data_IF_843995114518
#
_entry.id   IF_843995114518
#
_cell.length_a   1.000
_cell.length_b   1.000
_cell.length_c   1.000
_cell.angle_alpha   90.00
_cell.angle_beta   90.00
_cell.angle_gamma   90.00
#
_symmetry.space_group_name_H-M   'P 1'
#
loop_
_entity.id
_entity.type
_entity.pdbx_description
1 polymer ?
#
# COMPACT_ATOMS: atom_id res chain seq x y z
N UNK A 1 -24.74 7.05 8.97
CA UNK A 1 -23.32 7.13 9.33
C UNK A 1 -22.67 5.64 10.35
N UNK A 2 -22.72 5.24 11.33
CA UNK A 2 -21.83 3.98 12.20
C UNK A 2 -21.51 2.57 10.98
N UNK A 3 -22.20 2.27 9.91
CA UNK A 3 -21.64 1.52 9.62
C UNK A 3 -20.60 1.95 8.33
N UNK A 4 -20.79 3.01 8.28
CA UNK A 4 -19.17 3.20 7.02
C UNK A 4 -18.33 3.76 7.54
N UNK A 5 -18.41 4.39 8.88
CA UNK A 5 -16.95 4.47 9.79
C UNK A 5 -16.46 2.99 9.89
N UNK A 6 -17.25 1.94 10.17
CA UNK A 6 -16.88 0.08 10.34
C UNK A 6 -16.21 -0.37 9.67
N UNK A 7 -16.56 0.34 8.51
CA UNK A 7 -16.23 -1.06 7.18
C UNK A 7 -14.66 0.29 7.17
N UNK A 8 -14.50 1.34 6.44
CA UNK A 8 -13.82 2.27 6.30
C UNK A 8 -12.52 2.08 7.66
N UNK A 9 -12.99 1.63 8.83
CA UNK A 9 -12.28 1.58 9.78
C UNK A 9 -11.90 3.03 10.56
N UNK A 10 -12.64 4.15 10.03
CA UNK A 10 -12.70 5.45 10.41
C UNK A 10 -13.46 5.80 11.43
N UNK A 11 -13.07 7.50 12.03
CA UNK A 11 -13.48 7.74 12.95
C UNK A 11 -14.71 8.80 12.30
N UNK A 12 -15.95 8.41 12.22
CA UNK A 12 -17.22 9.67 11.47
C UNK A 12 -18.12 10.18 13.13
N UNK A 13 -18.63 11.57 12.87
CA UNK A 13 -18.98 12.49 13.89
C UNK A 13 -20.51 12.32 12.60
N UNK A 14 -21.58 11.72 13.19
CA UNK A 14 -23.12 11.84 12.97
C UNK A 14 -23.88 13.15 13.70
N UNK A 15 -24.40 14.05 12.94
CA UNK A 15 -24.91 15.39 13.28
C UNK A 15 -26.14 15.18 14.15
N UNK A 16 -26.74 15.58 14.77
CA UNK A 16 -28.18 16.00 15.30
C UNK A 16 -29.11 15.54 14.29
N UNK A 17 -29.99 14.54 14.03
CA UNK A 17 -30.99 13.66 13.57
C UNK A 17 -32.34 13.06 13.65
N UNK A 18 -33.12 13.05 13.42
CA UNK A 18 -34.37 12.21 13.47
C UNK A 18 -34.79 12.07 15.22
N UNK A 19 -34.64 12.97 16.02
CA UNK A 19 -35.12 13.42 17.47
C UNK A 19 -33.50 13.13 17.97
N UNK A 20 -32.49 12.84 17.75
CA UNK A 20 -31.33 12.77 18.13
C UNK A 20 -30.35 14.43 18.62
N UNK A 21 -30.33 14.80 20.08
CA UNK A 21 -30.05 16.07 19.88
C UNK A 21 -28.37 16.14 20.11
N UNK A 22 -27.58 15.37 19.91
CA UNK A 22 -26.35 15.20 19.68
C UNK A 22 -25.27 15.01 19.12
N UNK A 23 -24.47 14.75 19.12
CA UNK A 23 -23.58 14.70 18.05
C UNK A 23 -23.11 12.98 18.72
N UNK A 24 -23.08 11.88 17.41
CA UNK A 24 -22.62 10.92 17.86
C UNK A 24 -21.39 10.39 17.19
N UNK A 25 -20.36 10.08 17.71
CA UNK A 25 -18.74 9.94 17.09
C UNK A 25 -18.29 8.53 17.09
N UNK A 26 -18.56 7.78 16.06
CA UNK A 26 -18.33 6.32 15.65
C UNK A 26 -16.78 6.26 15.40
N UNK A 27 -16.47 5.59 16.38
CA UNK A 27 -14.65 5.26 16.48
C UNK A 27 -14.59 4.03 16.06
N UNK A 28 -14.09 3.63 14.71
CA UNK A 28 -13.59 2.41 14.41
C UNK A 28 -12.18 2.01 14.06
N UNK A 29 -11.35 3.48 14.38
CA UNK A 29 -9.98 3.09 14.01
C UNK A 29 -9.02 2.31 14.55
N UNK A 30 -9.01 1.57 15.35
CA UNK A 30 -8.71 0.01 16.09
C UNK A 30 -9.04 -1.14 14.63
N UNK A 31 -9.87 -0.80 13.83
CA UNK A 31 -10.29 -1.72 12.28
C UNK A 31 -9.26 -1.05 11.11
N UNK A 32 -8.63 -0.52 11.37
CA UNK A 32 -7.58 -0.11 10.20
C UNK A 32 -6.66 -1.29 9.75
N UNK A 33 -6.19 -2.09 10.62
CA UNK A 33 -5.01 -3.40 10.48
C UNK A 33 -6.31 -3.99 10.20
N UNK A 34 -7.56 -4.24 9.25
CA UNK A 34 -8.17 -4.88 8.39
C UNK A 34 -8.48 -4.71 7.30
N UNK A 35 -8.57 -3.03 6.94
CA UNK A 35 -9.20 -2.28 6.07
C UNK A 35 -7.80 -2.01 5.07
N UNK A 36 -7.42 -2.21 3.97
CA UNK A 36 -6.59 -2.00 2.76
C UNK A 36 -6.50 -1.35 2.38
N UNK A 37 -7.84 -0.17 1.99
CA UNK A 37 -8.34 1.06 1.13
C UNK A 37 -10.03 1.38 0.84
N UNK A 38 -9.92 2.63 1.41
CA UNK A 38 -11.39 2.91 1.68
C UNK A 38 -11.28 4.08 0.69
N UNK A 39 -12.45 4.14 -0.45
CA UNK A 39 -12.76 5.53 -0.91
C UNK A 39 -14.02 5.42 -1.63
N UNK A 40 -14.73 6.48 -2.43
CA UNK A 40 -16.13 6.88 -2.50
C UNK A 40 -16.14 6.80 -4.22
N UNK A 41 -16.98 6.23 -4.80
CA UNK A 41 -16.96 6.07 -5.87
C UNK A 41 -18.18 7.05 -6.66
N UNK A 42 -18.22 7.69 -7.29
CA UNK A 42 -19.17 8.86 -7.80
C UNK A 42 -19.33 9.04 -9.30
N UNK A 43 -20.83 9.05 -9.41
CA UNK A 43 -21.02 9.79 -10.91
C UNK A 43 -20.23 11.01 -11.15
N UNK A 44 -20.23 11.38 -12.12
CA UNK A 44 -19.23 12.79 -13.20
C UNK A 44 -20.10 13.59 -12.56
N UNK A 45 -21.48 13.82 -12.86
CA UNK A 45 -22.20 14.86 -12.30
C UNK A 45 -22.44 15.12 -10.88
N UNK A 46 -21.67 13.98 -9.75
CA UNK A 46 -22.28 14.31 -8.26
C UNK A 46 -21.35 15.49 -7.56
N UNK A 47 -22.60 16.09 -6.60
CA UNK A 47 -22.22 17.24 -5.82
C UNK A 47 -20.87 17.15 -5.17
N UNK A 48 -19.71 18.12 -5.54
CA UNK A 48 -18.28 17.80 -5.05
C UNK A 48 -18.29 17.35 -3.42
N UNK A 49 -19.46 17.67 -2.31
CA UNK A 49 -19.20 17.41 -1.04
C UNK A 49 -19.62 15.93 -0.65
N UNK A 50 -19.94 15.25 -1.70
CA UNK A 50 -20.68 13.11 -1.88
C UNK A 50 -19.00 12.88 -1.44
N UNK A 51 -17.66 13.65 -2.13
CA UNK A 51 -16.53 13.10 -1.89
C UNK A 51 -16.15 12.92 -0.35
N UNK A 52 -16.42 14.02 0.56
CA UNK A 52 -16.48 13.12 2.42
C UNK A 52 -17.00 12.10 2.80
N UNK A 53 -17.04 11.22 3.00
CA UNK A 53 -17.88 10.31 3.72
C UNK A 53 -18.23 10.75 4.94
N UNK A 54 -17.78 11.49 5.53
CA UNK A 54 -18.71 11.97 7.23
C UNK A 54 -20.06 12.78 6.37
N UNK A 55 -19.81 13.83 5.81
CA UNK A 55 -20.83 14.45 4.68
C UNK A 55 -21.86 13.79 4.12
N UNK A 56 -21.32 13.03 3.30
CA UNK A 56 -21.99 12.16 2.42
C UNK A 56 -23.26 11.02 3.12
N UNK A 57 -22.79 10.85 4.31
CA UNK A 57 -23.46 9.71 5.33
C UNK A 57 -24.25 10.68 6.28
N UNK A 58 -23.60 11.69 6.14
CA UNK A 58 -24.88 12.35 7.61
C UNK A 58 -26.11 12.64 6.59
N UNK A 59 -25.79 13.51 5.43
CA UNK A 59 -26.71 13.87 4.45
C UNK A 59 -27.84 12.75 4.09
N UNK A 60 -27.30 11.30 3.72
CA UNK A 60 -28.10 9.93 3.90
C UNK A 60 -28.74 10.13 4.76
N UNK A 61 -28.90 10.14 6.29
CA UNK A 61 -29.50 10.26 7.71
C UNK A 61 -30.38 11.48 7.42
N UNK A 62 -29.83 12.34 7.13
CA UNK A 62 -30.92 13.91 7.22
C UNK A 62 -31.73 13.23 6.02
N UNK A 63 -31.77 12.92 4.92
CA UNK A 63 -33.29 12.78 3.69
C UNK A 63 -33.59 11.87 4.15
N UNK A 64 -33.52 11.14 5.00
CA UNK A 64 -34.07 9.38 5.42
C UNK A 64 -34.78 9.42 6.68
N UNK A 65 -35.76 10.49 6.97
CA UNK A 65 -35.98 11.10 8.10
C UNK A 65 -36.99 9.53 8.63
N UNK A 66 -37.29 8.35 8.17
CA UNK A 66 -38.78 7.76 8.97
C UNK A 66 -37.61 6.99 9.88
N UNK A 67 -38.00 6.49 10.88
CA UNK A 67 -37.96 5.71 11.77
C UNK A 67 -37.15 4.07 11.48
N UNK A 68 -37.73 3.71 10.15
CA UNK A 68 -37.73 2.36 9.50
C UNK A 68 -37.14 2.66 8.13
N UNK A 69 -36.64 3.31 7.88
CA UNK A 69 -35.67 3.95 6.59
C UNK A 69 -34.67 3.31 6.15
N UNK A 70 -34.41 2.81 4.96
CA UNK A 70 -33.35 1.99 4.60
C UNK A 70 -32.11 3.02 4.08
N UNK A 71 -31.17 3.23 4.89
CA UNK A 71 -29.90 4.09 4.51
C UNK A 71 -29.01 3.78 3.77
N UNK A 72 -29.33 3.21 2.88
CA UNK A 72 -28.39 2.23 1.98
C UNK A 72 -28.25 1.08 2.09
N UNK A 73 -27.67 0.17 1.10
CA UNK A 73 -27.60 -0.68 0.63
C UNK A 73 -26.13 -1.18 0.67
N UNK A 74 -25.89 -2.51 1.15
CA UNK A 74 -24.68 -3.16 1.07
C UNK A 74 -24.40 -4.11 0.18
N UNK A 75 -23.37 -4.58 -0.75
CA UNK A 75 -23.10 -5.68 -1.26
C UNK A 75 -21.64 -5.94 -1.00
N UNK A 76 -21.58 -7.71 -0.93
CA UNK A 76 -20.32 -7.79 -0.36
C UNK A 76 -19.55 -8.54 -1.59
N UNK A 77 -18.45 -8.58 -2.03
CA UNK A 77 -17.86 -9.19 -3.40
C UNK A 77 -16.52 -10.15 -2.56
N UNK A 78 -16.70 -11.37 -3.06
CA UNK A 78 -14.96 -12.15 -2.65
C UNK A 78 -14.33 -11.90 -4.00
N UNK A 79 -13.10 -11.72 -3.32
CA UNK A 79 -11.92 -11.49 -4.31
C UNK A 79 -11.65 -12.44 -4.40
N UNK A 80 -10.71 -13.11 -5.64
CA UNK A 80 -9.92 -14.25 -6.28
C UNK A 80 -7.93 -13.90 -5.28
N UNK A 81 -7.63 -14.37 -5.19
CA UNK A 81 -6.49 -14.17 -4.30
C UNK A 81 -5.57 -14.46 -5.03
N UNK A 82 -5.41 -15.15 -6.42
CA UNK A 82 -4.93 -14.60 -8.15
C UNK A 82 -4.67 -13.44 -8.30
N UNK A 83 -5.40 -12.53 -8.24
CA UNK A 83 -5.52 -11.24 -8.41
C UNK A 83 -5.28 -10.32 -7.67
N UNK A 84 -3.64 -9.43 -8.02
CA UNK A 84 -3.10 -8.57 -7.20
C UNK A 84 -3.87 -7.23 -7.12
N UNK A 85 -3.77 -6.70 -5.43
CA UNK A 85 -4.48 -5.74 -4.37
C UNK A 85 -5.05 -4.41 -5.88
N UNK A 86 -4.32 -4.19 -7.09
CA UNK A 86 -4.84 -3.21 -7.79
C UNK A 86 -5.62 -3.91 -8.70
N UNK A 87 -5.72 -4.51 -9.41
CA UNK A 87 -6.43 -5.41 -10.27
C UNK A 87 -8.37 -6.20 -9.45
N UNK A 88 -7.82 -6.11 -8.26
CA UNK A 88 -9.19 -6.67 -7.34
C UNK A 88 -9.80 -5.30 -7.20
N UNK A 89 -9.34 -4.28 -7.37
CA UNK A 89 -9.26 -2.66 -6.84
C UNK A 89 -10.35 -2.61 -8.56
N UNK A 90 -9.79 -2.54 -9.56
CA UNK A 90 -10.34 -2.54 -10.76
C UNK A 90 -11.72 -2.94 -10.75
N UNK A 91 -11.41 -4.31 -10.93
CA UNK A 91 -12.64 -4.93 -10.93
C UNK A 91 -13.50 -4.87 -10.17
N UNK A 92 -13.36 -4.45 -8.64
CA UNK A 92 -14.88 -3.99 -8.11
C UNK A 92 -15.43 -2.38 -8.13
N UNK A 93 -14.21 -1.37 -8.89
CA UNK A 93 -14.83 0.37 -9.50
C UNK A 93 -15.26 -0.70 -10.85
N UNK A 94 -15.06 -1.55 -12.02
CA UNK A 94 -16.03 -1.70 -12.75
C UNK A 94 -17.15 -1.77 -12.60
N UNK A 95 -17.60 -3.00 -11.19
CA UNK A 95 -18.56 -3.84 -10.85
C UNK A 95 -19.37 -2.43 -10.34
N UNK A 96 -18.67 -1.33 -9.69
CA UNK A 96 -19.30 -0.51 -8.99
C UNK A 96 -19.95 0.39 -10.00
N UNK A 97 -19.11 0.91 -10.83
CA UNK A 97 -19.55 1.47 -11.85
C UNK A 97 -20.49 1.28 -12.92
N UNK A 98 -20.65 0.25 -13.09
CA UNK A 98 -21.48 -0.55 -14.29
C UNK A 98 -23.01 -0.63 -13.24
N UNK A 99 -23.29 -0.98 -12.39
CA UNK A 99 -24.28 -1.61 -11.83
C UNK A 99 -25.28 -0.78 -10.78
N UNK A 100 -24.26 0.54 -10.31
CA UNK A 100 -24.81 2.03 -9.38
C UNK A 100 -24.25 3.26 -10.15
N UNK A 101 -23.21 3.07 -9.95
CA UNK A 101 -22.46 4.55 -10.71
C UNK A 101 -23.14 5.37 -11.72
N UNK A 102 -23.30 4.58 -13.02
CA UNK A 102 -23.65 5.17 -14.14
C UNK A 102 -25.21 4.95 -14.04
N UNK A 103 -26.33 4.67 -13.12
CA UNK A 103 -26.78 4.66 -12.67
C UNK A 103 -27.33 5.96 -11.66
N UNK A 104 -26.57 6.91 -10.94
CA UNK A 104 -26.53 8.10 -10.57
C UNK A 104 -26.30 7.78 -9.01
N UNK A 105 -25.84 6.93 -8.40
CA UNK A 105 -25.97 6.80 -7.44
C UNK A 105 -24.14 7.08 -6.96
N UNK A 106 -23.98 6.92 -5.30
CA UNK A 106 -22.38 7.06 -4.93
C UNK A 106 -22.25 5.67 -4.14
N UNK A 107 -21.30 5.44 -4.00
CA UNK A 107 -20.81 4.29 -3.63
C UNK A 107 -19.61 4.34 -2.76
N UNK A 108 -19.73 3.83 -1.53
CA UNK A 108 -18.46 3.88 -0.71
C UNK A 108 -17.90 2.65 -0.64
N UNK A 109 -16.42 2.43 -0.92
CA UNK A 109 -16.22 1.06 -1.22
C UNK A 109 -14.89 1.09 0.29
N UNK A 110 -14.86 -0.11 0.93
CA UNK A 110 -13.87 -0.52 1.38
C UNK A 110 -13.30 -1.95 0.94
N UNK A 111 -11.86 -2.44 0.84
CA UNK A 111 -11.16 -3.34 0.80
C UNK A 111 -10.74 -3.89 1.78
N UNK A 112 -11.11 -5.23 1.93
CA UNK A 112 -10.50 -5.90 3.56
C UNK A 112 -9.78 -7.22 3.42
N UNK A 113 -8.81 -7.15 3.60
CA UNK A 113 -7.78 -8.80 3.26
C UNK A 113 -8.26 -9.96 4.47
N UNK A 114 -8.80 -9.97 5.51
CA UNK A 114 -9.13 -11.05 6.19
C UNK A 114 -10.36 -11.31 6.65
N UNK A 115 -10.45 -11.93 6.84
CA UNK A 115 -12.40 -12.60 6.82
C UNK A 115 -12.39 -12.33 8.63
N UNK A 116 -13.61 -13.16 8.91
CA UNK A 116 -14.17 -13.19 10.72
C UNK A 116 -13.09 -13.72 11.57
N UNK A 117 -12.74 -13.32 12.48
CA UNK A 117 -12.02 -13.59 13.57
C UNK A 117 -12.48 -15.10 14.41
N UNK A 118 -11.61 -15.72 14.34
CA UNK A 118 -12.03 -17.13 15.09
C UNK A 118 -11.14 -16.86 16.91
N UNK A 119 -11.62 -16.68 17.18
CA UNK A 119 -10.93 -16.71 18.93
C UNK A 119 -10.80 -18.49 19.11
N UNK A 120 -8.92 -17.76 19.69
CA UNK A 120 -8.53 -19.06 20.33
C UNK A 120 -8.71 -19.83 21.12
N UNK A 121 -9.63 -19.38 22.28
CA UNK A 121 -10.23 -19.64 23.53
C UNK A 121 -11.71 -19.73 23.37
N UNK A 122 -12.27 -20.99 23.61
CA UNK A 122 -13.79 -20.58 22.98
C UNK A 122 -14.45 -20.45 21.50
N UNK A 123 -13.46 -21.27 20.63
CA UNK A 123 -13.76 -21.34 19.05
C UNK A 123 -14.62 -22.74 19.54
N UNK A 124 -15.97 -22.56 18.65
CA UNK A 124 -16.65 -24.25 18.16
C UNK A 124 -16.41 -24.88 17.14
N UNK A 125 -16.94 -25.96 17.06
CA UNK A 125 -16.49 -27.43 17.07
C UNK A 125 -15.55 -27.19 14.98
N UNK A 126 -16.87 -26.37 14.49
CA UNK A 126 -16.78 -26.18 13.28
C UNK A 126 -15.60 -25.13 12.76
N UNK A 127 -15.69 -24.10 13.81
CA UNK A 127 -14.42 -23.13 13.49
C UNK A 127 -13.28 -24.05 13.79
N UNK A 128 -12.85 -24.79 14.89
CA UNK A 128 -11.33 -25.79 15.29
C UNK A 128 -11.51 -26.59 14.06
N UNK A 129 -12.68 -26.85 13.53
CA UNK A 129 -12.57 -28.42 12.03
C UNK A 129 -12.02 -27.45 10.79
N UNK A 130 -12.29 -26.22 10.77
CA UNK A 130 -11.50 -25.62 9.49
C UNK A 130 -9.83 -24.95 9.93
N UNK A 131 -9.54 -25.01 11.31
CA UNK A 131 -8.53 -24.74 11.59
C UNK A 131 -7.57 -26.09 11.16
N UNK A 132 -7.87 -27.11 11.54
CA UNK A 132 -7.51 -28.38 11.53
C UNK A 132 -7.26 -28.98 10.36
N UNK A 133 -8.36 -27.98 9.44
CA UNK A 133 -7.96 -28.53 7.83
C UNK A 133 -7.50 -27.57 7.23
N UNK A 134 -7.29 -26.10 7.40
CA UNK A 134 -6.48 -25.52 6.64
C UNK A 134 -4.72 -25.86 7.42
N UNK A 135 -4.38 -26.27 8.61
CA UNK A 135 -3.01 -26.75 8.94
C UNK A 135 -2.78 -28.32 8.49
N UNK A 136 -3.39 -28.87 8.07
CA UNK A 136 -3.58 -30.07 7.21
C UNK A 136 -3.52 -29.79 5.52
N UNK A 137 -4.30 -28.84 5.03
CA UNK A 137 -3.59 -28.47 3.90
C UNK A 137 -2.29 -28.02 3.12
N UNK A 138 -1.33 -27.51 4.71
CA UNK A 138 -0.58 -26.90 4.42
C UNK A 138 -0.38 -25.87 4.60
N UNK A 139 -1.37 -24.95 4.80
CA UNK A 139 -1.70 -23.11 4.73
C UNK A 139 -0.73 -22.71 5.47
N UNK A 140 0.22 -21.60 5.36
CA UNK A 140 0.97 -20.80 6.28
C UNK A 140 -0.08 -20.34 7.39
N UNK A 141 0.68 -20.38 8.83
CA UNK A 141 0.42 -19.96 9.74
C UNK A 141 1.08 -19.16 10.30
N UNK A 142 0.89 -17.35 10.00
CA UNK A 142 2.27 -16.43 10.37
C UNK A 142 1.71 -15.53 11.18
N UNK A 143 2.62 -15.12 11.70
CA UNK A 143 2.64 -13.78 12.37
C UNK A 143 1.97 -12.02 11.87
N UNK A 144 1.30 -11.17 12.35
CA UNK A 144 1.20 -9.85 10.95
C UNK A 144 2.15 -9.01 10.84
N UNK A 145 3.75 -9.42 11.37
CA UNK A 145 4.78 -8.68 10.61
C UNK A 145 4.95 -9.34 9.90
N UNK A 146 4.64 -10.52 10.05
CA UNK A 146 5.08 -11.69 8.09
C UNK A 146 4.80 -11.56 7.03
N UNK A 147 3.16 -11.05 7.13
CA UNK A 147 2.06 -10.72 6.59
C UNK A 147 2.40 -9.36 6.01
N UNK A 148 3.31 -7.98 5.84
CA UNK A 148 3.21 -7.45 5.67
C UNK A 148 4.17 -7.20 4.16
N UNK A 149 3.40 -7.07 3.05
CA UNK A 149 3.09 -7.02 1.91
C UNK A 149 3.26 -8.65 1.16
N UNK A 150 2.27 -9.82 1.63
CA UNK A 150 2.07 -10.43 1.06
C UNK A 150 0.87 -10.82 0.72
N UNK A 151 0.44 -11.38 -0.31
CA UNK A 151 -1.04 -11.29 -0.91
C UNK A 151 -1.64 -13.06 -1.20
N UNK A 152 -0.57 -13.73 -0.74
CA UNK A 152 -1.17 -15.23 -1.08
C UNK A 152 -1.52 -15.77 0.06
N UNK A 153 -2.37 -16.87 0.04
CA UNK A 153 -3.76 -17.57 1.07
C UNK A 153 -2.48 -17.83 2.17
N UNK A 154 -3.01 -17.41 3.36
CA UNK A 154 -2.75 -17.60 4.85
C UNK A 154 -3.09 -17.83 5.77
N UNK A 155 -3.17 -17.93 6.78
CA UNK A 155 -3.68 -17.73 8.32
C UNK A 155 -2.89 -16.38 9.69
N UNK A 156 -3.60 -15.41 10.09
CA UNK A 156 -3.22 -14.75 10.49
C UNK A 156 -3.11 -15.55 12.26
N UNK A 157 -2.28 -15.28 12.62
CA UNK A 157 -2.59 -15.78 14.48
C UNK A 157 -2.10 -14.69 15.02
N UNK A 158 -3.26 -14.25 16.27
CA UNK A 158 -3.17 -12.92 16.55
C UNK A 158 -2.84 -13.30 18.05
N UNK A 159 -1.76 -12.48 18.49
CA UNK A 159 -1.52 -12.68 20.05
C UNK A 159 -2.03 -11.42 20.79
N UNK A 160 -1.96 -11.18 21.64
CA UNK A 160 -1.99 -10.52 22.84
C UNK A 160 -0.34 -9.85 23.48
N UNK A 161 -0.64 -8.79 24.51
CA UNK A 161 0.96 -8.59 25.09
C UNK A 161 1.60 -9.39 25.61
N UNK A 162 1.52 -10.71 26.28
CA UNK A 162 1.49 -11.78 27.19
C UNK A 162 1.73 -12.97 25.89
N UNK A 163 1.95 -12.31 24.33
CA UNK A 163 2.40 -13.47 23.51
C UNK A 163 1.89 -14.83 23.63
N UNK A 164 0.49 -15.17 24.45
CA UNK A 164 -0.70 -15.66 24.14
C UNK A 164 -1.88 -15.53 23.16
N UNK A 165 -2.14 -16.62 22.13
CA UNK A 165 -3.00 -16.90 20.96
C UNK A 165 -3.74 -16.40 21.81
N UNK A 166 -4.60 -15.28 20.43
CA UNK A 166 -6.28 -15.01 20.96
C UNK A 166 -7.01 -15.43 20.27
N UNK A 167 -6.30 -15.60 18.84
CA UNK A 167 -7.47 -15.84 18.04
C UNK A 167 -6.64 -15.93 16.21
N UNK A 168 -7.35 -16.49 15.37
CA UNK A 168 -6.83 -16.53 14.07
C UNK A 168 -7.47 -15.62 13.26
N UNK A 169 -7.03 -15.29 11.67
CA UNK A 169 -8.29 -14.86 10.61
C UNK A 169 -7.43 -15.21 9.48
N UNK A 170 -8.50 -15.78 8.69
CA UNK A 170 -7.97 -16.21 7.36
C UNK A 170 -7.94 -14.96 6.36
N UNK A 171 -6.84 -15.39 5.41
CA UNK A 171 -6.64 -14.43 4.41
C UNK A 171 -7.72 -14.63 3.58
N UNK A 172 -8.39 -13.64 3.33
CA UNK A 172 -10.08 -13.60 2.44
C UNK A 172 -10.61 -12.09 2.00
N UNK A 173 -9.57 -11.72 0.74
CA UNK A 173 -9.80 -10.37 0.47
C UNK A 173 -11.42 -10.36 -0.14
N UNK A 174 -11.38 -9.16 0.20
CA UNK A 174 -13.12 -8.75 -0.04
C UNK A 174 -13.10 -7.25 -0.02
N UNK A 175 -14.60 -6.85 -0.80
CA UNK A 175 -15.09 -5.49 -1.34
C UNK A 175 -16.52 -5.38 -0.21
N UNK A 176 -16.29 -4.60 0.31
CA UNK A 176 -17.98 -3.86 1.23
C UNK A 176 -18.23 -2.61 0.18
N UNK A 177 -18.99 -3.17 -0.79
CA UNK A 177 -19.77 -1.64 -1.57
C UNK A 177 -20.87 -1.25 -0.56
N UNK A 178 -20.83 -0.14 0.04
CA UNK A 178 -22.07 0.77 0.33
C UNK A 178 -22.79 1.52 -0.39
N UNK A 179 -23.96 1.33 -1.24
CA UNK A 179 -24.53 2.30 -2.22
C UNK A 179 -25.60 3.25 -1.34
N UNK A 180 -25.54 4.16 -1.85
CA UNK A 180 -26.99 5.61 -1.23
C UNK A 180 -27.76 4.39 -1.70
N UNK A 181 -28.95 4.55 -0.82
CA UNK A 181 -30.16 4.56 -0.79
C UNK A 181 -31.19 4.89 -1.93
N UNK A 182 -30.82 6.40 -3.00
CA UNK A 182 -30.97 7.06 -3.72
C UNK A 182 -29.96 7.41 -4.84
N UNK A 183 -30.38 7.61 -6.26
CA UNK A 183 -29.15 8.45 -7.16
C UNK A 183 -29.19 10.05 -6.31
N UNK A 184 -27.98 10.63 -7.28
CA UNK A 184 -27.90 12.31 -7.24
C UNK A 184 -29.31 12.43 -8.06
N UNK A 185 -30.06 14.16 -7.98
CA UNK A 185 -30.41 15.16 -8.77
C UNK A 185 -30.15 15.92 -8.67
N UNK A 186 -29.17 16.73 -9.46
CA UNK A 186 -28.47 18.04 -9.22
C UNK A 186 -27.33 17.57 -7.85
N UNK A 187 -27.50 18.74 -6.83
CA UNK A 187 -26.70 19.02 -5.49
C UNK A 187 -27.58 17.92 -4.31
N UNK A 188 -28.69 17.49 -4.50
CA UNK A 188 -29.15 17.18 -3.75
C UNK A 188 -29.58 15.00 -3.87
N UNK A 189 -30.03 14.13 -3.34
CA UNK A 189 -31.20 12.69 -3.69
C UNK A 189 -32.07 13.47 -4.63
N UNK A 190 -32.20 12.47 -5.22
CA UNK A 190 -33.51 11.84 -5.79
C UNK A 190 -34.41 12.14 -4.93
N UNK A 191 -35.97 12.47 -5.17
CA UNK A 191 -37.32 12.69 -4.23
C UNK A 191 -37.63 11.31 -4.43
N UNK A 192 -37.48 10.55 -5.89
CA UNK A 192 -38.28 9.35 -6.10
C UNK A 192 -37.07 8.15 -5.48
N UNK A 193 -37.73 7.28 -5.19
CA UNK A 193 -36.81 5.95 -4.70
C UNK A 193 -37.15 4.73 -5.82
N UNK A 194 -37.93 4.99 -7.39
CA UNK A 194 -37.90 4.29 -8.17
C UNK A 194 -37.04 3.92 -8.46
N UNK A 195 -35.39 4.07 -9.10
CA UNK A 195 -34.29 3.74 -9.82
C UNK A 195 -33.80 2.96 -8.74
N UNK A 196 -33.89 2.80 -7.19
CA UNK A 196 -33.37 2.13 -6.15
C UNK A 196 -34.50 0.52 -5.49
N UNK A 197 -35.30 1.24 -6.10
CA UNK A 197 -36.49 0.07 -6.23
C UNK A 197 -35.68 -1.61 -7.14
N UNK A 198 -34.76 -1.37 -8.40
CA UNK A 198 -34.91 -2.44 -8.92
C UNK A 198 -33.58 -3.12 -7.99
N UNK A 199 -32.82 -2.58 -7.56
CA UNK A 199 -31.85 -3.58 -6.58
C UNK A 199 -32.67 -4.40 -5.64
N UNK A 200 -34.04 -4.66 -5.32
CA UNK A 200 -34.98 -4.87 -4.28
C UNK A 200 -35.08 -6.34 -5.21
N UNK A 201 -35.48 -6.50 -6.21
CA UNK A 201 -35.99 -7.58 -6.85
C UNK A 201 -34.71 -8.45 -7.33
N UNK A 202 -35.46 -9.90 -6.72
CA UNK A 202 -34.79 -11.18 -6.31
C UNK A 202 -33.86 -11.25 -7.96
N UNK A 203 -34.33 -10.73 -9.03
CA UNK A 203 -33.40 -11.18 -10.67
C UNK A 203 -32.17 -10.44 -10.69
N UNK A 204 -32.36 -8.80 -10.11
CA UNK A 204 -31.16 -8.18 -9.84
C UNK A 204 -30.12 -8.90 -8.96
N UNK A 205 -30.45 -9.48 -7.65
CA UNK A 205 -29.64 -9.95 -6.59
C UNK A 205 -29.16 -11.35 -7.75
N UNK A 206 -29.87 -12.22 -8.10
CA UNK A 206 -29.22 -12.94 -8.99
C UNK A 206 -28.34 -12.84 -10.25
N UNK A 207 -28.67 -11.82 -10.63
CA UNK A 207 -27.72 -10.95 -12.02
C UNK A 207 -26.55 -10.77 -11.35
N UNK A 208 -26.41 -10.19 -10.48
CA UNK A 208 -24.83 -10.01 -9.90
C UNK A 208 -24.50 -11.07 -8.97
N UNK A 209 -25.09 -11.89 -8.96
CA UNK A 209 -24.29 -13.51 -8.67
C UNK A 209 -23.78 -13.73 -9.77
N UNK A 210 -24.49 -14.09 -11.08
CA UNK A 210 -23.59 -14.54 -12.23
C UNK A 210 -23.15 -14.02 -12.91
N UNK A 211 -22.87 -12.32 -12.78
CA UNK A 211 -21.87 -11.83 -13.59
C UNK A 211 -20.72 -11.29 -12.98
N UNK A 212 -20.67 -11.16 -11.55
CA UNK A 212 -19.54 -11.32 -11.20
C UNK A 212 -18.67 -11.70 -11.42
N UNK A 213 -18.39 -13.49 -11.19
CA UNK A 213 -17.70 -14.50 -11.25
C UNK A 213 -17.40 -14.67 -12.80
N UNK A 214 -17.97 -13.91 -13.92
CA UNK A 214 -17.82 -13.24 -15.03
C UNK A 214 -17.05 -12.35 -15.63
N UNK A 215 -16.95 -11.41 -14.80
CA UNK A 215 -16.30 -10.12 -14.65
C UNK A 215 -14.88 -10.46 -13.85
N UNK A 216 -14.68 -11.39 -12.95
CA UNK A 216 -13.75 -11.64 -12.28
C UNK A 216 -13.22 -12.53 -12.81
N UNK A 217 -13.49 -13.57 -13.88
CA UNK A 217 -12.76 -14.32 -14.52
C UNK A 217 -12.51 -13.91 -15.57
N UNK A 218 -12.47 -12.69 -16.27
CA UNK A 218 -11.83 -11.63 -17.22
C UNK A 218 -11.14 -11.12 -16.85
N UNK A 219 -10.72 -11.30 -15.36
CA UNK A 219 -9.49 -10.59 -15.34
C UNK A 219 -8.69 -11.71 -14.74
N UNK A 220 -9.48 -12.49 -14.29
CA UNK A 220 -8.03 -14.05 -14.14
C UNK A 220 -7.64 -14.40 -15.36
N UNK A 221 -8.48 -14.25 -16.20
CA UNK A 221 -7.63 -14.76 -18.07
C UNK A 221 -6.58 -13.55 -17.89
N UNK A 222 -6.85 -12.06 -17.84
CA UNK A 222 -5.93 -11.33 -18.38
C UNK A 222 -4.69 -11.30 -17.41
N UNK A 223 -4.94 -11.75 -16.09
CA UNK A 223 -3.56 -11.56 -15.06
C UNK A 223 -2.93 -13.22 -15.51
N UNK A 224 -2.97 -13.60 -16.56
CA UNK A 224 -2.75 -14.96 -17.04
C UNK A 224 -3.08 -16.09 -16.32
N UNK A 225 -3.63 -15.88 -14.95
CA UNK A 225 -4.19 -17.53 -14.40
C UNK A 225 -5.12 -18.02 -14.82
N UNK A 226 -4.98 -19.54 -14.68
CA UNK A 226 -5.47 -20.81 -15.29
C UNK A 226 -6.90 -21.01 -14.45
N UNK A 227 -7.34 -20.34 -12.95
CA UNK A 227 -8.18 -20.62 -12.12
C UNK A 227 -9.14 -19.68 -12.38
N UNK A 228 -10.33 -20.32 -12.64
CA UNK A 228 -11.89 -19.81 -12.71
C UNK A 228 -12.64 -20.14 -11.90
N UNK A 229 -13.66 -18.66 -11.41
CA UNK A 229 -14.58 -18.48 -10.06
C UNK A 229 -15.90 -18.93 -11.13
N UNK A 230 -17.23 -19.50 -10.24
CA UNK A 230 -18.41 -19.98 -10.52
C UNK A 230 -19.37 -19.37 -9.30
N UNK A 231 -20.55 -19.04 -10.02
CA UNK A 231 -21.93 -18.47 -8.83
C UNK A 231 -22.35 -19.99 -8.58
N UNK A 232 -22.45 -20.79 -8.85
CA UNK A 232 -23.18 -22.38 -8.54
C UNK A 232 -21.87 -23.16 -8.29
N UNK A 233 -22.53 -24.54 -8.04
CA UNK A 233 -21.67 -25.51 -7.42
C UNK A 233 -21.57 -26.36 -8.89
N UNK A 234 -20.90 -27.74 -9.21
CA UNK A 234 -20.88 -28.37 -10.23
C UNK A 234 -22.23 -28.86 -10.45
N UNK A 235 -23.38 -29.11 -9.84
CA UNK A 235 -24.65 -29.51 -10.12
C UNK A 235 -25.60 -29.27 -10.47
N UNK A 236 -25.11 -27.68 -10.04
CA UNK A 236 -26.78 -26.49 -10.35
C UNK A 236 -26.52 -25.97 -11.54
N UNK A 237 -27.71 -25.75 -12.73
CA UNK A 237 -28.25 -25.21 -13.94
C UNK A 237 -27.98 -23.62 -13.63
N UNK A 238 -27.40 -23.05 -14.89
CA UNK A 238 -27.01 -21.53 -14.50
C UNK A 238 -28.71 -21.26 -15.21
N UNK A 239 -28.95 -19.88 -14.04
CA UNK A 239 -30.26 -19.04 -14.40
C UNK A 239 -30.22 -18.44 -16.37
N UNK A 240 -31.44 -18.99 -16.83
CA UNK A 240 -30.80 -18.77 -18.14
C UNK A 240 -31.82 -16.84 -18.18
N UNK A 241 -31.17 -16.60 -19.49
CA UNK A 241 -32.10 -14.99 -19.79
C UNK A 241 -31.64 -13.65 -19.35
N UNK A 242 -31.04 -13.59 -18.58
CA UNK A 242 -30.54 -12.20 -17.99
C UNK A 242 -29.83 -11.03 -19.11
N UNK A 243 -30.37 -9.89 -19.50
CA UNK A 243 -28.98 -9.18 -20.70
C UNK A 243 -28.33 -8.69 -20.07
N UNK A 244 -27.04 -8.73 -20.70
CA UNK A 244 -26.37 -8.03 -20.32
C UNK A 244 -25.98 -6.51 -20.50
N UNK A 245 -25.87 -5.94 -19.37
CA UNK A 245 -25.44 -4.18 -19.79
C UNK A 245 -24.02 -4.15 -20.67
N UNK A 246 -24.38 -2.91 -21.02
CA UNK A 246 -23.64 -2.74 -22.14
C UNK A 246 -21.76 -2.36 -22.21
N UNK A 247 -21.08 -3.24 -22.68
CA UNK A 247 -19.72 -3.11 -21.73
C UNK A 247 -18.59 -1.69 -22.31
N UNK A 248 -19.47 -0.39 -22.23
CA UNK A 248 -18.96 0.62 -22.63
C UNK A 248 -18.10 1.05 -21.54
N UNK A 249 -17.52 1.17 -20.76
CA UNK A 249 -16.88 2.24 -19.78
C UNK A 249 -15.44 1.48 -18.82
N UNK A 250 -15.36 -0.04 -19.88
CA UNK A 250 -14.58 -0.83 -19.60
C UNK A 250 -12.59 -0.91 -19.65
N UNK A 251 -12.61 -0.01 -20.82
CA UNK A 251 -11.10 0.01 -21.26
C UNK A 251 -10.69 1.07 -20.20
N UNK A 252 -11.10 2.57 -19.97
CA UNK A 252 -10.56 2.90 -19.16
C UNK A 252 -10.38 2.69 -17.86
N UNK A 253 -10.76 1.76 -17.36
CA UNK A 253 -10.76 1.65 -15.59
C UNK A 253 -9.44 0.40 -15.57
N UNK A 254 -9.54 0.02 -16.57
CA UNK A 254 -8.18 -1.26 -16.85
C UNK A 254 -7.06 -0.73 -16.91
N UNK A 255 -6.81 0.91 -18.14
CA UNK A 255 -5.72 1.46 -18.25
C UNK A 255 -5.23 2.35 -17.41
N UNK A 256 -6.18 2.44 -16.13
CA UNK A 256 -5.45 2.77 -14.86
C UNK A 256 -5.29 1.95 -14.32
N UNK A 257 -5.62 1.14 -13.83
CA UNK A 257 -5.32 -0.17 -13.23
C UNK A 257 -3.97 -0.87 -13.67
N UNK A 258 -3.78 -0.68 -14.97
CA UNK A 258 -2.49 -1.92 -15.20
C UNK A 258 -1.56 -0.49 -14.98
N UNK A 259 -1.53 1.01 -15.05
CA UNK A 259 -0.61 2.21 -15.11
C UNK A 259 -0.27 2.21 -13.42
N UNK A 260 -1.44 1.97 -12.50
CA UNK A 260 -1.43 1.58 -10.90
C UNK A 260 -0.08 0.29 -10.65
N UNK A 261 -0.94 -0.62 -11.36
CA UNK A 261 -0.04 -1.95 -11.33
C UNK A 261 1.54 -1.85 -11.78
N UNK A 262 2.02 -1.26 -12.75
CA UNK A 262 2.75 -0.67 -13.30
C UNK A 262 4.12 -0.35 -11.88
N UNK A 263 2.81 0.69 -11.44
CA UNK A 263 3.29 1.88 -10.03
C UNK A 263 3.85 1.06 -9.05
N UNK A 264 3.28 -0.21 -8.67
CA UNK A 264 3.15 -1.07 -7.37
C UNK A 264 3.85 -1.93 -7.38
N UNK A 265 4.61 -2.47 -8.55
CA UNK A 265 5.41 -3.42 -8.90
C UNK A 265 6.61 -3.11 -8.98
N UNK A 266 6.84 -1.69 -9.30
CA UNK A 266 8.01 -0.72 -9.29
C UNK A 266 8.40 -0.46 -8.01
N UNK A 267 7.09 -0.46 -6.85
CA UNK A 267 7.76 0.11 -5.66
C UNK A 267 7.63 -1.12 -4.91
N UNK A 268 6.93 -2.39 -5.47
CA UNK A 268 7.48 -3.35 -4.84
C UNK A 268 9.07 -4.26 -4.77
N UNK A 269 9.47 -4.04 -6.02
CA UNK A 269 10.98 -4.22 -6.54
C UNK A 269 12.23 -3.23 -5.81
N UNK A 270 11.74 -1.85 -5.60
CA UNK A 270 12.40 -0.96 -4.89
C UNK A 270 12.54 -1.31 -3.12
N UNK A 271 11.45 -1.54 -2.94
CA UNK A 271 11.53 -1.82 -1.54
C UNK A 271 11.64 -3.49 -1.26
N UNK A 272 11.88 -4.54 -2.03
CA UNK A 272 12.63 -5.56 -1.99
C UNK A 272 13.90 -5.88 -1.88
N UNK A 273 14.79 -4.90 -3.02
CA UNK A 273 15.99 -4.19 -2.91
C UNK A 273 16.70 -3.46 -1.91
N UNK A 274 15.65 -2.72 -1.27
CA UNK A 274 15.51 -2.23 -0.02
C UNK A 274 15.90 -3.30 0.98
N UNK A 275 15.40 -4.04 1.15
CA UNK A 275 15.52 -5.15 2.24
C UNK A 275 16.79 -5.96 2.24
N UNK A 276 16.73 -6.15 1.02
CA UNK A 276 18.01 -7.22 0.54
C UNK A 276 19.57 -6.06 1.08
N UNK A 277 19.28 -5.20 0.64
CA UNK A 277 20.23 -4.31 1.31
C UNK A 277 20.71 -4.17 3.10
N UNK A 278 19.31 -4.09 3.44
CA UNK A 278 19.33 -3.87 4.95
C UNK A 278 19.56 -5.11 5.75
N UNK A 279 19.35 -6.49 5.08
CA UNK A 279 19.67 -7.95 5.50
C UNK A 279 21.15 -8.07 5.09
N UNK A 280 22.01 -7.60 4.19
CA UNK A 280 22.95 -7.27 3.70
C UNK A 280 23.75 -7.11 4.52
N UNK A 281 23.39 -5.58 5.56
CA UNK A 281 24.22 -4.33 6.51
C UNK A 281 23.80 -5.50 7.74
N UNK A 282 22.82 -6.05 7.80
CA UNK A 282 22.56 -6.60 9.09
C UNK A 282 23.29 -7.83 9.76
N UNK A 283 23.71 -8.88 8.09
CA UNK A 283 24.34 -9.71 8.21
C UNK A 283 26.19 -9.41 8.86
N UNK A 284 26.47 -8.46 7.97
CA UNK A 284 27.42 -7.73 7.67
C UNK A 284 27.66 -6.93 9.54
N UNK A 285 26.97 -5.95 9.86
CA UNK A 285 27.21 -5.80 11.44
C UNK A 285 26.96 -7.32 12.57
N UNK A 286 26.35 -8.18 12.01
CA UNK A 286 26.45 -9.58 12.92
C UNK A 286 27.50 -9.77 13.75
N UNK A 287 28.05 -9.75 12.23
CA UNK A 287 29.45 -10.70 12.46
C UNK A 287 30.38 -10.03 13.14
N UNK A 288 30.55 -8.85 12.20
CA UNK A 288 31.49 -7.50 12.94
C UNK A 288 31.83 -7.40 14.32
N UNK A 289 29.96 -7.07 15.19
CA UNK A 289 29.68 -6.99 16.36
C UNK A 289 30.46 -8.20 16.91
N UNK A 290 29.63 -9.33 16.56
CA UNK A 290 30.34 -10.73 17.47
C UNK A 290 31.91 -10.88 17.30
N UNK A 291 32.49 -10.64 16.44
CA UNK A 291 34.29 -10.47 16.29
C UNK A 291 34.65 -9.47 17.56
N UNK A 292 33.84 -8.22 17.56
CA UNK A 292 34.69 -7.23 18.43
C UNK A 292 34.40 -7.78 20.00
N UNK A 293 33.09 -8.56 20.07
CA UNK A 293 33.06 -8.86 21.29
C UNK A 293 33.70 -10.35 22.05
N UNK A 294 33.71 -11.21 21.11
CA UNK A 294 34.81 -12.52 20.90
C UNK A 294 35.82 -11.65 21.27
N UNK A 295 36.71 -10.85 20.43
CA UNK A 295 38.45 -10.53 20.83
C UNK A 295 38.41 -10.01 22.08
N UNK A 296 37.34 -9.27 23.30
CA UNK A 296 37.58 -8.64 24.19
C UNK A 296 37.03 -10.00 25.38
N UNK A 297 36.71 -10.70 24.98
CA UNK A 297 36.10 -11.81 25.88
C UNK A 297 37.54 -12.99 26.18
N UNK A 298 38.75 -13.05 24.99
CA UNK A 298 40.08 -13.48 24.51
C UNK A 298 40.64 -12.59 25.42
N UNK A 299 41.12 -11.65 25.22
CA UNK A 299 41.66 -10.43 26.10
C UNK A 299 41.25 -10.53 27.28
N UNK A 300 40.38 -11.07 28.18
CA UNK A 300 40.15 -11.35 29.29
C UNK A 300 39.73 -12.41 30.08
N UNK A 301 40.13 -13.60 29.37
CA UNK A 301 40.08 -15.24 29.85
C UNK A 301 41.64 -15.54 29.96
N UNK A 302 41.51 -16.26 30.99
CA UNK A 302 42.98 -16.90 31.72
C UNK A 302 42.94 -17.88 30.34
N UNK A 303 43.71 -17.66 29.83
CA UNK A 303 44.73 -18.88 28.49
C UNK A 303 46.22 -18.40 28.58
N UNK A 304 46.91 -19.10 27.75
CA UNK A 304 47.91 -19.36 27.80
C UNK A 304 47.94 -18.13 26.31
N UNK A 305 49.32 -17.90 26.06
CA UNK A 305 49.74 -16.32 25.15
C UNK A 305 49.80 -16.57 24.18
N UNK A 306 50.02 -18.21 23.59
CA UNK A 306 49.84 -18.48 22.37
C UNK A 306 48.79 -18.86 22.08
N UNK A 307 47.98 -19.50 23.15
CA UNK A 307 46.26 -19.35 22.82
C UNK A 307 45.52 -18.55 22.10
N UNK A 308 46.09 -17.24 23.05
CA UNK A 308 45.36 -15.78 22.63
C UNK A 308 46.07 -15.87 21.49
N UNK A 309 46.90 -15.82 20.85
CA UNK A 309 47.54 -15.35 19.41
C UNK A 309 46.78 -16.29 18.65
N UNK A 310 47.10 -17.52 18.56
CA UNK A 310 46.24 -18.40 17.54
C UNK A 310 44.79 -17.49 17.57
N UNK A 311 43.79 -17.66 18.52
CA UNK A 311 42.19 -17.25 18.52
C UNK A 311 42.46 -15.83 17.79
N UNK A 312 42.85 -15.34 17.87
CA UNK A 312 43.36 -13.24 17.45
C UNK A 312 43.46 -13.62 16.29
N UNK A 313 44.51 -14.39 15.88
CA UNK A 313 44.78 -14.70 13.98
C UNK A 313 43.71 -15.21 13.19
N UNK A 314 42.95 -16.26 13.87
CA UNK A 314 41.76 -16.73 13.32
C UNK A 314 40.91 -15.71 12.89
N UNK A 315 40.33 -14.82 14.02
CA UNK A 315 39.42 -13.87 13.76
C UNK A 315 39.87 -12.56 13.40
N UNK A 316 40.82 -12.10 13.35
CA UNK A 316 41.17 -11.45 12.56
C UNK A 316 41.15 -11.67 11.16
N UNK A 317 41.68 -13.14 10.42
CA UNK A 317 41.40 -14.03 9.10
C UNK A 317 39.97 -13.65 8.95
N UNK A 318 38.95 -13.77 9.91
CA UNK A 318 37.55 -13.51 9.82
C UNK A 318 36.84 -12.41 9.42
N UNK A 319 37.32 -11.21 10.32
CA UNK A 319 37.34 -9.84 10.16
C UNK A 319 37.57 -9.47 8.79
N UNK A 320 38.81 -9.64 8.20
CA UNK A 320 39.16 -9.40 6.88
C UNK A 320 38.82 -9.87 5.72
N UNK A 321 37.85 -11.41 6.23
CA UNK A 321 37.13 -11.72 5.12
C UNK A 321 35.68 -11.15 4.78
N UNK A 322 35.31 -10.44 6.25
CA UNK A 322 33.80 -9.85 6.54
C UNK A 322 34.18 -8.74 5.94
N UNK A 323 35.04 -7.74 6.33
CA UNK A 323 35.27 -6.98 5.69
C UNK A 323 35.27 -6.85 4.15
N UNK A 324 36.34 -7.49 3.93
CA UNK A 324 36.63 -7.63 2.18
C UNK A 324 35.57 -8.16 1.34
N UNK A 325 34.35 -8.73 1.91
CA UNK A 325 32.98 -9.20 1.39
C UNK A 325 32.45 -7.56 1.26
N UNK A 326 32.39 -6.99 2.26
CA UNK A 326 31.45 -5.37 2.12
C UNK A 326 32.26 -5.05 1.49
N UNK A 327 33.21 -4.61 1.37
CA UNK A 327 34.13 -3.51 0.13
C UNK A 327 34.18 -3.77 -1.51
N UNK A 328 33.64 -5.30 -1.58
CA UNK A 328 33.30 -5.70 -3.24
C UNK A 328 31.94 -5.07 -3.38
N UNK A 329 31.06 -4.42 -2.35
CA UNK A 329 29.74 -4.02 -2.68
C UNK A 329 29.68 -2.31 -2.59
N UNK A 330 30.52 -2.18 -1.73
CA UNK A 330 30.56 -0.56 -1.56
C UNK A 330 30.73 0.77 -2.57
N UNK A 331 31.46 -0.11 -3.88
CA UNK A 331 31.39 0.73 -4.97
C UNK A 331 30.35 0.82 -5.88
N UNK A 332 29.26 0.09 -5.74
CA UNK A 332 28.41 -0.12 -6.31
C UNK A 332 27.28 0.60 -5.61
N UNK A 333 27.41 0.61 -4.15
CA UNK A 333 25.89 1.41 -3.08
C UNK A 333 26.90 2.74 -3.19
N UNK A 334 27.66 3.61 -3.68
CA UNK A 334 27.92 4.21 -3.91
C UNK A 334 27.74 4.80 -4.94
N UNK A 335 27.71 4.32 -6.07
CA UNK A 335 27.42 4.85 -7.69
C UNK A 335 26.08 5.25 -7.63
N UNK A 336 25.29 3.68 -6.66
CA UNK A 336 23.59 3.98 -6.82
C UNK A 336 23.06 5.35 -6.10
N UNK A 337 23.52 5.32 -4.75
CA UNK A 337 23.76 6.33 -4.21
C UNK A 337 24.28 8.28 -5.18
N UNK A 338 25.05 8.40 -5.39
CA UNK A 338 25.49 9.30 -6.21
C UNK A 338 24.54 9.79 -7.80
N UNK A 339 24.09 8.20 -8.02
CA UNK A 339 22.54 8.33 -9.41
C UNK A 339 21.76 9.04 -8.82
N UNK A 340 21.67 8.35 -7.59
CA UNK A 340 20.35 8.87 -7.10
C UNK A 340 20.15 10.38 -6.54
N UNK A 341 21.16 10.73 -5.93
CA UNK A 341 21.77 12.06 -5.28
C UNK A 341 21.62 13.06 -7.16
N UNK A 342 22.33 12.73 -8.13
CA UNK A 342 21.94 13.24 -9.08
C UNK A 342 20.75 13.26 -9.98
N UNK A 343 19.76 12.40 -9.83
CA UNK A 343 18.55 12.65 -10.18
C UNK A 343 17.68 13.69 -9.33
N UNK A 344 17.99 13.14 -8.17
CA UNK A 344 16.81 14.58 -6.99
C UNK A 344 17.56 15.88 -6.98
N UNK A 345 19.04 15.97 -7.64
CA UNK A 345 19.49 17.31 -7.56
C UNK A 345 18.81 17.79 -9.12
N UNK A 346 18.80 17.33 -9.84
CA UNK A 346 18.02 17.56 -11.21
C UNK A 346 16.56 17.81 -11.48
N UNK A 347 15.94 16.78 -10.52
CA UNK A 347 14.43 17.75 -10.14
C UNK A 347 14.32 18.49 -9.59
N UNK A 348 15.22 19.30 -8.47
CA UNK A 348 15.79 20.04 -7.96
C UNK A 348 16.30 21.47 -8.26
N UNK A 349 16.78 20.79 -9.60
CA UNK A 349 17.62 22.33 -10.59
C UNK A 349 16.50 23.55 -10.80
N UNK A 350 15.16 23.20 -11.55
CA UNK A 350 14.75 24.35 -11.57
C UNK A 350 14.26 25.16 -10.44
N UNK A 351 14.51 24.60 -9.38
CA UNK A 351 13.79 25.01 -7.32
C UNK A 351 14.75 25.76 -7.13
N UNK A 352 16.37 25.09 -7.37
CA UNK A 352 17.15 25.86 -7.05
C UNK A 352 17.74 27.39 -7.69
N UNK A 353 17.89 26.94 -8.93
CA UNK A 353 17.83 27.84 -9.88
C UNK A 353 16.86 29.51 -9.51
N UNK A 354 15.78 29.43 -9.10
CA UNK A 354 14.93 30.11 -8.71
C UNK A 354 15.58 31.06 -7.36
N UNK A 355 16.10 30.20 -6.49
CA UNK A 355 16.63 30.62 -5.18
C UNK A 355 17.96 31.33 -5.03
N UNK A 356 18.94 30.71 -5.89
CA UNK A 356 20.05 31.46 -5.81
C UNK A 356 21.17 31.82 -6.95
N UNK A 357 20.16 32.60 -8.23
CA UNK A 357 20.11 33.19 -9.46
C UNK A 357 21.47 32.79 -10.26
N UNK A 358 21.67 31.57 -9.77
CA UNK A 358 23.64 30.82 -10.36
C UNK A 358 22.82 30.49 -11.98
N UNK A 359 23.40 30.85 -12.94
CA UNK A 359 23.00 30.42 -14.57
C UNK A 359 23.71 28.94 -14.80
N UNK A 360 23.55 27.50 -13.99
CA UNK A 360 24.26 26.81 -14.24
C UNK A 360 24.11 26.30 -15.96
N UNK A 361 25.42 26.17 -16.72
CA UNK A 361 25.42 25.88 -18.37
C UNK A 361 25.13 24.06 -18.59
N UNK A 362 24.99 23.38 -19.32
CA UNK A 362 24.89 22.43 -19.63
C UNK A 362 26.02 21.38 -19.83
N UNK A 363 27.08 22.19 -20.78
CA UNK A 363 28.40 22.18 -20.94
C UNK A 363 29.91 21.88 -18.79
N UNK A 364 28.93 21.95 -17.70
CA UNK A 364 29.62 22.04 -16.85
C UNK A 364 29.67 21.01 -16.27
N UNK A 365 28.75 19.95 -16.81
CA UNK A 365 28.86 18.45 -16.89
C UNK A 365 29.11 16.93 -17.70
N UNK A 366 30.78 17.24 -18.39
CA UNK A 366 30.91 16.71 -19.11
C UNK A 366 32.17 17.16 -19.88
N UNK A 367 33.34 16.88 -19.50
CA UNK A 367 34.23 15.49 -19.78
C UNK A 367 35.80 15.66 -19.12
N UNK A 368 35.88 14.41 -18.67
CA UNK A 368 37.84 13.94 -19.09
C UNK A 368 38.74 14.50 -18.20
N UNK A 369 38.82 15.28 -17.16
CA UNK A 369 39.78 15.88 -16.53
C UNK A 369 40.41 15.34 -15.24
N UNK A 370 41.41 14.97 -14.77
CA UNK A 370 41.75 14.16 -13.28
C UNK A 370 42.11 15.32 -12.31
N UNK A 371 41.53 15.53 -11.09
CA UNK A 371 41.37 16.37 -10.59
C UNK A 371 43.17 16.06 -9.72
N UNK A 372 43.70 18.04 -9.68
CA UNK A 372 44.97 17.73 -9.46
C UNK A 372 45.76 17.22 -8.87
N UNK A 373 47.12 17.08 -8.81
CA UNK A 373 47.61 15.61 -8.05
C UNK A 373 48.35 16.52 -7.11
N UNK A 374 48.89 16.03 -5.63
CA UNK A 374 49.81 16.72 -4.51
C UNK A 374 50.28 17.61 -4.85
N UNK A 375 50.25 18.92 -4.53
CA UNK A 375 51.77 20.17 -4.76
C UNK A 375 52.39 19.27 -4.05
N UNK A 376 53.87 19.02 -4.53
CA UNK A 376 55.13 18.77 -3.82
C UNK A 376 55.77 20.01 -3.41
N UNK A 377 56.12 20.29 -2.27
CA UNK A 377 56.95 21.29 -1.90
C UNK A 377 58.11 21.48 -1.35
N UNK A 378 58.58 21.56 -2.94
CA UNK A 378 60.17 22.14 -2.78
C UNK A 378 60.74 23.03 -3.66
N UNK A 379 61.52 24.15 -3.58
CA UNK A 379 62.20 25.46 -4.37
C UNK A 379 60.75 26.63 -4.17
N UNK A 380 60.95 27.58 -3.84
CA UNK A 380 62.50 28.55 -3.44
C UNK A 380 62.31 29.86 -3.14
N UNK A 381 63.00 30.57 -2.46
CA UNK A 381 63.21 31.77 -2.29
C UNK A 381 63.13 32.77 -3.52
N UNK A 382 62.37 34.03 -3.89
CA UNK A 382 63.04 35.53 -3.58
C UNK A 382 62.00 36.71 -4.21
N UNK A 383 62.24 37.71 -3.71
CA UNK A 383 62.17 38.89 -4.55
C UNK A 383 60.28 39.35 -5.04
N UNK A 384 59.81 40.45 -4.49
CA UNK A 384 60.17 41.98 -4.35
C UNK A 384 59.32 43.03 -5.13
N UNK A 385 59.45 44.05 -4.10
CA UNK A 385 58.15 45.51 -4.77
C UNK A 385 57.49 44.71 -5.33
N UNK A 386 55.94 46.04 -5.45
CA UNK A 386 55.90 47.03 -5.00
C UNK A 386 54.64 47.51 -5.17
N UNK A 387 53.93 48.65 -4.51
CA UNK A 387 52.55 48.73 -5.13
C UNK A 387 52.76 50.26 -5.80
N UNK A 388 52.35 50.15 -7.02
CA UNK A 388 52.21 51.76 -7.85
C UNK A 388 51.10 51.92 -7.60
N UNK A 389 50.51 53.47 -7.66
CA UNK A 389 49.03 54.16 -7.63
C UNK A 389 48.96 54.61 -8.74
N UNK A 390 47.48 55.24 -8.87
CA UNK A 390 46.88 56.21 -10.01
C UNK A 390 46.63 55.56 -11.22
N UNK A 391 45.83 56.29 -11.85
CA UNK A 391 44.61 57.95 -11.69
C UNK A 391 43.60 57.28 -12.33
N UNK A 392 42.74 58.39 -11.92
CA UNK A 392 41.88 59.03 -12.87
C UNK A 392 40.80 58.40 -13.92
N UNK A 393 39.50 59.00 -13.48
CA UNK A 393 38.28 59.27 -14.55
C UNK A 393 37.19 57.98 -14.71
N UNK A 394 35.87 58.60 -14.71
CA UNK A 394 35.25 60.11 -14.18
C UNK A 394 33.90 59.22 -14.75
N UNK A 395 32.79 60.26 -13.80
CA UNK A 395 31.62 60.58 -14.52
C UNK A 395 30.81 60.48 -15.61
N UNK A 396 29.57 59.44 -16.13
CA UNK A 396 28.15 59.90 -15.33
C UNK A 396 26.93 58.85 -16.06
N UNK A 397 26.07 58.71 -15.82
CA UNK A 397 25.40 58.97 -14.61
C UNK A 397 24.61 57.71 -13.77
#
# INVERSE_FOLDING_TARGET
MAGAAYRAGESLTERPHNGNETERVHRYTKRGSTVREALILLPDEAPAWAADRGELWNRVEEFETRKNARVGREVQLGLAYELRPAEQKALVLEFARREFVDQGFAVDIAFHDYGKRIPAAGAGEADQARLREWAKAGMPFIEPSEATGRDDEHVLVLRDRANQVTGYKHYQPHAHLRVTPRPFAGDEFSKSKETSRVFDKHETAMRWRYEWPKLQNAYLERAGSEVRVRAVGDDEEQFPGLPRLAEGGSQEIHAIAERAHELDDQARQKHEEARATEDRDRAFRAVHNDTIRLSFIDDNTEASDEERDERRQMRLGAWWRNIGERLKHWPFEVKDHADLWRDRLALQANRLLGLLGWHFKPDDVGSGDKPPGPVDRSQGKEQGDGPSRDDHGGFEL
#
